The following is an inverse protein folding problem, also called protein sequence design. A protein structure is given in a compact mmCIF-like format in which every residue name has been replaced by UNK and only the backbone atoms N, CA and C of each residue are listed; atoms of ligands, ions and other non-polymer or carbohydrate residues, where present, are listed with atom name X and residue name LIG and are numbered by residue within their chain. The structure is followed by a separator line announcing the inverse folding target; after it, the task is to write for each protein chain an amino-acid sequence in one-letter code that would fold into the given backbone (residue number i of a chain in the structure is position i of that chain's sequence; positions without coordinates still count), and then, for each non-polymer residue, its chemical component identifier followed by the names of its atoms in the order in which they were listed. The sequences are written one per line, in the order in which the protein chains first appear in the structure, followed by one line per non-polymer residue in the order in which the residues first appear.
data_IF_859815727991
#
_entry.id   IF_859815727991
#
_cell.length_a   1.000
_cell.length_b   1.000
_cell.length_c   1.000
_cell.angle_alpha   90.00
_cell.angle_beta   90.00
_cell.angle_gamma   90.00
#
_symmetry.space_group_name_H-M   'P 1'
#
loop_
_entity.id
_entity.type
_entity.pdbx_description
1 polymer ?
#
# COMPACT_ATOMS: atom_id res chain seq x y z
N UNK A 1 7.11 17.06 4.21
CA UNK A 1 5.36 16.19 3.67
C UNK A 1 5.51 14.93 3.93
N UNK A 2 3.98 14.58 4.90
CA UNK A 2 3.98 13.07 4.68
C UNK A 2 3.23 12.33 3.48
N UNK A 3 3.52 11.18 3.32
CA UNK A 3 3.34 10.08 2.41
C UNK A 3 2.24 9.43 2.80
N UNK A 4 1.84 8.78 2.12
CA UNK A 4 0.62 7.67 2.22
C UNK A 4 0.31 6.79 0.92
N UNK A 5 -0.05 5.85 1.21
CA UNK A 5 -0.20 4.60 -0.22
C UNK A 5 -1.62 4.90 -0.45
N UNK A 6 -2.14 4.47 -1.19
CA UNK A 6 -3.86 3.98 -1.68
C UNK A 6 -3.74 3.46 -2.80
N UNK A 7 -4.36 2.34 -2.90
CA UNK A 7 -5.05 1.58 -4.37
C UNK A 7 -6.27 1.38 -4.23
N UNK A 8 -6.63 0.92 -5.50
CA UNK A 8 -8.37 1.00 -5.64
C UNK A 8 -9.22 -0.04 -4.96
N UNK A 9 -10.27 -0.28 -4.35
CA UNK A 9 -10.77 -0.63 -3.54
C UNK A 9 -11.35 -1.57 -4.42
N UNK A 10 -11.35 -3.68 -4.46
CA UNK A 10 -11.84 -4.22 -5.47
C UNK A 10 -13.14 -4.37 -4.93
N UNK A 11 -13.98 -4.64 -3.97
CA UNK A 11 -15.13 -4.43 -3.57
C UNK A 11 -15.66 -3.11 -3.35
N UNK A 12 -15.28 -2.05 -3.08
CA UNK A 12 -15.99 -0.90 -2.69
C UNK A 12 -15.32 0.24 -3.23
N UNK A 13 -16.22 1.07 -3.83
CA UNK A 13 -16.17 2.41 -4.82
C UNK A 13 -15.24 3.02 -4.23
N UNK A 14 -14.31 3.55 -4.60
CA UNK A 14 -13.02 4.27 -4.28
C UNK A 14 -12.09 3.76 -3.81
N UNK A 15 -11.24 4.59 -3.11
CA UNK A 15 -9.98 4.09 -3.08
C UNK A 15 -9.69 3.66 -1.64
N UNK A 16 -8.99 2.49 -0.88
CA UNK A 16 -8.56 2.25 0.13
C UNK A 16 -7.28 2.85 0.74
N UNK A 17 -6.75 2.71 1.90
CA UNK A 17 -5.54 3.02 2.14
C UNK A 17 -5.03 2.18 2.83
N UNK A 18 -3.54 2.02 2.95
CA UNK A 18 -2.56 1.63 3.84
C UNK A 18 -2.64 1.55 5.28
N UNK A 19 -2.84 0.79 5.87
CA UNK A 19 -2.87 1.62 7.51
C UNK A 19 -1.83 1.22 8.34
N UNK A 20 -1.11 0.27 7.82
CA UNK A 20 -0.31 -0.41 8.22
C UNK A 20 0.04 -1.97 8.69
N UNK A 21 1.30 -2.56 8.99
CA UNK A 21 0.80 -4.16 8.87
C UNK A 21 0.39 -5.04 7.64
N UNK A 22 -0.29 -5.46 7.80
CA UNK A 22 -1.18 -6.32 6.62
C UNK A 22 -2.12 -5.58 6.51
N UNK A 23 -2.59 -4.41 6.81
CA UNK A 23 -4.07 -4.27 6.96
C UNK A 23 -4.64 -2.61 6.27
N UNK A 24 -5.39 -2.69 4.88
CA UNK A 24 -6.30 -1.78 4.33
C UNK A 24 -7.09 -1.22 5.07
N UNK A 25 -7.20 0.57 5.23
CA UNK A 25 -8.63 0.95 5.35
C UNK A 25 -9.29 1.89 4.37
N UNK A 26 -11.06 1.90 4.09
CA UNK A 26 -11.24 3.00 3.29
C UNK A 26 -11.09 4.08 4.40
N UNK A 27 -10.76 4.37 5.60
CA UNK A 27 -11.30 5.58 6.81
C UNK A 27 -9.89 6.50 6.06
N UNK A 28 -9.56 7.23 5.51
CA UNK A 28 -8.89 8.38 5.09
C UNK A 28 -7.76 9.00 6.54
N UNK A 29 -8.74 9.16 7.77
CA UNK A 29 -8.15 9.54 8.62
C UNK A 29 -7.34 8.39 9.66
N UNK A 30 -7.35 6.92 8.99
CA UNK A 30 -6.50 5.72 9.76
C UNK A 30 -5.74 5.24 8.85
N UNK A 31 -4.99 6.20 7.58
CA UNK A 31 -3.97 5.54 6.89
C UNK A 31 -2.83 6.18 7.65
N UNK A 32 -2.03 5.32 7.11
CA UNK A 32 -0.18 5.07 7.78
C UNK A 32 -0.03 6.56 7.10
N UNK A 33 0.40 7.26 7.80
CA UNK A 33 2.13 8.59 6.97
C UNK A 33 3.41 7.74 7.16
N UNK A 34 3.60 8.65 6.10
CA UNK A 34 5.56 8.41 6.55
C UNK A 34 6.03 9.35 6.12
N UNK A 35 7.06 9.88 6.97
CA UNK A 35 7.68 11.41 6.56
C UNK A 35 8.93 11.23 5.50
N UNK A 36 8.71 10.26 5.04
CA UNK A 36 9.83 10.22 3.92
C UNK A 36 9.47 8.97 2.80
N UNK A 37 9.44 9.96 1.42
CA UNK A 37 8.69 9.05 0.62
C UNK A 37 9.47 7.73 0.18
N UNK A 38 11.14 7.88 -0.14
CA UNK A 38 11.60 6.38 -0.17
C UNK A 38 11.56 5.19 0.69
N UNK A 39 10.43 5.43 2.07
CA UNK A 39 10.08 4.74 2.78
C UNK A 39 9.03 4.16 2.27
N UNK A 40 8.10 4.98 2.03
CA UNK A 40 6.25 4.49 1.40
C UNK A 40 6.76 3.87 0.07
N UNK A 41 7.60 4.31 -0.71
CA UNK A 41 7.97 3.62 -2.23
C UNK A 41 8.43 2.01 -1.93
N UNK A 42 9.58 1.94 -0.84
CA UNK A 42 9.89 0.61 -0.77
C UNK A 42 8.97 -0.65 -0.23
N UNK A 43 7.70 0.15 0.87
CA UNK A 43 6.38 -0.59 1.12
C UNK A 43 6.00 -1.04 0.01
N UNK A 44 5.52 -0.33 -1.00
CA UNK A 44 5.07 -0.68 -2.35
C UNK A 44 5.50 -1.32 -3.45
N UNK A 45 7.12 -1.53 -2.68
CA UNK A 45 7.55 -2.73 -3.47
C UNK A 45 7.96 -4.26 -2.83
N UNK A 46 6.90 -4.05 -1.82
CA UNK A 46 6.58 -5.56 -1.38
C UNK A 46 6.28 -6.74 -2.16
N UNK A 47 7.18 -7.68 -2.15
CA UNK A 47 7.03 -9.00 -2.66
C UNK A 47 6.93 -9.92 -1.79
N UNK A 48 6.11 -11.33 -2.13
CA UNK A 48 5.85 -12.23 -1.56
C UNK A 48 6.55 -13.46 -2.31
N UNK A 49 7.02 -14.71 -1.57
CA UNK A 49 8.00 -15.71 -2.02
C UNK A 49 7.26 -16.73 -1.97
N UNK A 50 6.77 -17.54 -2.76
CA UNK A 50 6.11 -19.02 -2.28
C UNK A 50 7.13 -20.01 -1.99
N UNK A 51 6.50 -21.00 -1.67
CA UNK A 51 7.23 -22.10 -0.61
C UNK A 51 7.60 -22.60 -1.61
N UNK A 52 7.40 -22.57 -3.44
CA UNK A 52 7.55 -23.23 -4.89
C UNK A 52 9.27 -21.99 -5.33
N UNK A 53 9.32 -21.06 -4.19
CA UNK A 53 10.75 -20.36 -4.79
C UNK A 53 9.71 -19.15 -5.73
N UNK A 54 8.63 -18.95 -6.62
CA UNK A 54 7.97 -17.92 -7.07
C UNK A 54 8.28 -16.79 -6.69
N UNK A 55 8.90 -15.43 -6.77
CA UNK A 55 8.18 -14.07 -6.31
C UNK A 55 7.36 -13.42 -6.97
N UNK A 56 6.00 -12.67 -6.84
CA UNK A 56 5.52 -11.82 -6.65
C UNK A 56 4.87 -10.59 -6.21
N UNK A 57 4.55 -9.94 -6.58
CA UNK A 57 3.92 -8.57 -6.01
C UNK A 57 2.54 -8.63 -6.08
N UNK A 58 1.94 -8.66 -4.65
CA UNK A 58 0.51 -9.08 -4.68
C UNK A 58 -0.45 -7.71 -5.03
N UNK A 59 -1.71 -8.06 -5.79
CA UNK A 59 -2.42 -7.21 -6.26
C UNK A 59 -2.15 -5.58 -5.71
N UNK A 60 -2.55 -5.43 -4.86
CA UNK A 60 -3.06 -4.38 -3.83
C UNK A 60 -1.76 -3.68 -3.67
N UNK A 61 -0.49 -4.46 -3.81
CA UNK A 61 0.45 -3.29 -3.68
C UNK A 61 1.29 -3.00 -5.31
N UNK A 62 0.58 -3.79 -6.03
CA UNK A 62 1.11 -3.74 -7.33
C UNK A 62 0.24 -2.22 -8.24
N UNK A 63 -1.18 -2.38 -7.37
CA UNK A 63 -1.65 -0.98 -7.94
C UNK A 63 -1.90 -0.03 -7.21
N UNK A 64 -1.07 -0.11 -5.85
CA UNK A 64 -0.81 1.53 -5.18
C UNK A 64 -0.19 2.23 -5.72
N UNK A 65 -0.13 3.36 -5.31
CA UNK A 65 0.24 4.54 -5.53
C UNK A 65 0.68 5.25 -4.02
N UNK A 66 2.33 5.93 -4.25
CA UNK A 66 2.50 7.03 -2.83
C UNK A 66 1.99 8.07 -3.89
N UNK A 67 0.93 8.86 -2.58
CA UNK A 67 0.35 9.81 -2.34
C UNK A 67 1.33 11.04 -1.64
N UNK A 68 1.45 12.39 -2.17
CA UNK A 68 2.27 13.55 -1.30
C UNK A 68 0.99 14.17 -0.67
N UNK A 69 1.13 14.76 0.33
CA UNK A 69 0.22 14.97 1.33
C UNK A 69 0.03 16.67 1.06
#
# INVERSE_FOLDING_TARGET
MPYHIKTPGKLEVGDVYYKGGNNWTSTYADRKQYSNKSDADAKVATTITTSLGITYQPDWWKNSTVVTE
#
